data_IF_904073301497
#
_entry.id   IF_904073301497
#
_cell.length_a   1.000
_cell.length_b   1.000
_cell.length_c   1.000
_cell.angle_alpha   90.00
_cell.angle_beta   90.00
_cell.angle_gamma   90.00
#
_symmetry.space_group_name_H-M   'P 1'
#
loop_
_entity.id
_entity.type
_entity.pdbx_description
1 polymer ?
#
# COMPACT_ATOMS: atom_id res chain seq x y z
N UNK A 1 -2.52 0.29 -21.63
CA UNK A 1 -3.63 1.10 -21.35
C UNK A 1 -3.41 2.62 -22.44
N UNK A 2 -4.14 2.20 -23.08
CA UNK A 2 -3.98 4.34 -23.92
C UNK A 2 -4.32 5.02 -23.09
N UNK A 3 -4.06 6.27 -23.02
CA UNK A 3 -4.77 7.50 -22.47
C UNK A 3 -5.90 7.72 -22.80
N UNK A 4 -6.57 7.07 -23.91
CA UNK A 4 -8.15 7.34 -24.14
C UNK A 4 -8.70 5.73 -23.03
N UNK A 5 -8.46 4.89 -22.88
CA UNK A 5 -8.72 4.44 -22.44
C UNK A 5 -8.47 4.37 -20.69
N UNK A 6 -7.39 4.77 -20.01
CA UNK A 6 -7.48 5.50 -18.93
C UNK A 6 -8.54 6.47 -18.37
N UNK A 7 -8.57 7.40 -19.21
CA UNK A 7 -9.87 8.59 -19.34
C UNK A 7 -11.18 8.08 -19.31
N UNK A 8 -11.45 7.03 -19.78
CA UNK A 8 -12.92 6.50 -19.94
C UNK A 8 -13.02 6.07 -18.10
N UNK A 9 -11.51 5.22 -18.28
CA UNK A 9 -12.03 4.28 -16.63
C UNK A 9 -12.09 5.34 -15.38
N UNK A 10 -11.73 6.50 -15.89
CA UNK A 10 -11.17 7.76 -14.70
C UNK A 10 -12.95 8.39 -14.85
N UNK A 11 -13.47 8.79 -16.08
CA UNK A 11 -14.91 9.11 -15.81
C UNK A 11 -15.98 7.92 -15.54
N UNK A 12 -15.83 7.34 -15.99
CA UNK A 12 -16.65 5.54 -15.30
C UNK A 12 -16.85 5.81 -13.75
N UNK A 13 -15.67 6.14 -13.08
CA UNK A 13 -15.57 5.84 -11.48
C UNK A 13 -15.81 7.21 -11.16
N UNK A 14 -15.30 8.06 -11.19
CA UNK A 14 -15.90 9.60 -10.88
C UNK A 14 -17.56 9.31 -10.98
N UNK A 15 -18.24 8.97 -12.23
CA UNK A 15 -19.60 8.88 -12.67
C UNK A 15 -20.26 7.77 -11.13
N UNK A 16 -19.73 6.83 -11.16
CA UNK A 16 -19.89 5.91 -10.36
C UNK A 16 -20.00 5.87 -8.70
N UNK A 17 -18.97 7.03 -8.19
CA UNK A 17 -18.72 7.70 -6.81
C UNK A 17 -19.93 8.49 -7.25
N UNK A 18 -20.15 9.35 -7.46
CA UNK A 18 -21.40 10.72 -7.71
C UNK A 18 -22.78 9.68 -7.56
N UNK A 19 -22.94 8.86 -8.44
CA UNK A 19 -24.17 8.21 -8.25
C UNK A 19 -24.09 7.22 -6.93
N UNK A 20 -23.05 7.11 -6.20
CA UNK A 20 -23.11 6.37 -5.20
C UNK A 20 -23.76 7.94 -3.70
N UNK A 21 -22.79 8.78 -3.83
CA UNK A 21 -23.29 10.32 -2.99
C UNK A 21 -24.75 10.63 -3.63
N UNK A 22 -24.98 10.60 -4.75
CA UNK A 22 -26.63 11.01 -5.32
C UNK A 22 -27.56 10.21 -4.42
N UNK A 23 -27.73 8.52 -4.65
CA UNK A 23 -28.35 8.00 -3.40
C UNK A 23 -27.92 8.49 -2.53
N UNK A 24 -26.88 8.56 -1.20
CA UNK A 24 -26.85 8.85 0.05
C UNK A 24 -27.73 10.19 -0.33
N UNK A 25 -27.62 11.13 -0.74
CA UNK A 25 -28.37 12.34 -0.69
C UNK A 25 -29.79 12.06 -0.34
N UNK A 26 -30.35 10.88 -1.64
CA UNK A 26 -31.66 10.96 -1.68
C UNK A 26 -31.97 9.88 -0.25
N UNK A 27 -31.37 9.47 0.29
CA UNK A 27 -31.74 7.92 1.46
C UNK A 27 -31.79 9.58 2.23
N UNK A 28 -30.96 9.95 2.98
CA UNK A 28 -31.01 11.72 3.61
C UNK A 28 -31.85 12.13 3.73
N UNK A 29 -32.33 12.96 2.55
CA UNK A 29 -33.92 13.84 2.28
C UNK A 29 -34.79 12.90 2.65
N UNK A 30 -35.06 11.41 1.88
CA UNK A 30 -36.16 10.77 2.44
C UNK A 30 -36.33 10.56 3.71
N UNK A 31 -35.21 10.34 4.32
CA UNK A 31 -35.27 9.83 5.62
C UNK A 31 -35.57 11.34 6.54
N UNK A 32 -35.45 12.46 6.48
CA UNK A 32 -35.42 14.05 6.47
C UNK A 32 -37.17 14.40 6.22
N UNK A 33 -37.13 13.63 4.95
CA UNK A 33 -38.71 14.54 4.96
C UNK A 33 -39.99 13.20 5.44
N UNK A 34 -39.48 12.39 5.89
CA UNK A 34 -40.63 11.32 6.83
C UNK A 34 -40.51 12.02 8.11
N UNK A 35 -39.07 12.37 8.41
CA UNK A 35 -39.37 13.48 9.67
C UNK A 35 -39.69 13.93 10.01
N UNK A 36 -39.89 15.24 9.03
CA UNK A 36 -40.71 16.60 9.15
C UNK A 36 -41.82 15.96 9.12
N UNK A 37 -42.84 15.00 7.85
CA UNK A 37 -43.81 14.76 8.02
C UNK A 37 -44.35 14.01 9.31
N UNK A 38 -43.68 13.37 9.77
CA UNK A 38 -44.17 12.55 11.49
C UNK A 38 -44.40 13.70 11.98
N UNK A 39 -43.37 15.05 12.43
CA UNK A 39 -43.23 16.01 13.37
C UNK A 39 -44.46 17.07 12.69
N UNK A 40 -45.26 17.21 11.62
CA UNK A 40 -46.05 18.01 10.73
C UNK A 40 -47.88 17.10 11.77
N UNK A 41 -47.70 15.98 11.81
CA UNK A 41 -48.32 15.16 12.56
C UNK A 41 -48.49 15.41 13.84
N UNK A 42 -47.57 15.50 14.36
CA UNK A 42 -47.61 15.78 15.87
C UNK A 42 -48.11 17.22 16.36
N UNK A 43 -47.64 18.45 15.37
CA UNK A 43 -48.33 19.53 15.67
C UNK A 43 -49.63 19.99 15.71
N UNK A 44 -50.29 19.07 14.70
CA UNK A 44 -51.67 19.09 14.51
C UNK A 44 -52.90 19.32 15.47
N UNK A 45 -52.23 18.91 16.68
CA UNK A 45 -53.32 18.16 18.10
C UNK A 45 -53.46 18.86 18.71
N UNK A 46 -52.26 19.27 19.64
CA UNK A 46 -51.45 19.70 20.84
C UNK A 46 -50.79 20.88 21.42
N UNK A 47 -50.87 21.99 20.90
CA UNK A 47 -50.23 23.36 21.20
C UNK A 47 -51.21 24.20 22.09
N UNK A 48 -52.03 23.75 23.12
CA UNK A 48 -52.69 25.16 23.79
C UNK A 48 -52.80 24.78 25.20
N UNK A 49 -51.84 23.53 25.96
CA UNK A 49 -51.29 23.54 27.40
C UNK A 49 -50.28 22.19 27.48
N UNK A 50 -48.99 22.50 28.15
CA UNK A 50 -48.18 21.60 28.15
C UNK A 50 -46.94 22.66 28.61
N UNK A 51 -46.99 22.87 29.23
CA UNK A 51 -45.70 23.59 29.57
C UNK A 51 -44.32 23.23 30.35
N UNK A 52 -44.47 22.07 30.44
CA UNK A 52 -42.78 21.05 31.29
C UNK A 52 -42.75 19.81 30.54
N UNK A 53 -43.39 19.01 29.54
CA UNK A 53 -43.15 17.92 28.97
C UNK A 53 -42.56 17.88 27.63
N UNK A 54 -42.60 19.77 27.44
CA UNK A 54 -41.80 19.67 25.67
C UNK A 54 -40.34 19.56 26.06
N UNK A 55 -39.60 19.90 26.98
CA UNK A 55 -38.38 19.91 27.38
C UNK A 55 -37.98 18.57 26.65
N UNK A 56 -38.48 17.49 27.41
CA UNK A 56 -37.43 16.23 27.60
C UNK A 56 -37.68 15.33 26.20
N UNK A 57 -38.84 15.64 25.15
CA UNK A 57 -39.26 15.05 24.11
C UNK A 57 -38.26 16.13 23.05
N UNK A 58 -38.02 17.13 23.07
CA UNK A 58 -37.22 18.21 22.16
C UNK A 58 -35.72 17.90 22.87
N UNK A 59 -35.32 17.29 23.81
CA UNK A 59 -34.21 17.14 23.96
C UNK A 59 -33.78 15.67 23.72
N UNK A 60 -34.68 15.08 23.49
CA UNK A 60 -34.51 13.19 23.12
C UNK A 60 -34.18 13.54 21.50
N UNK A 61 -35.07 14.30 20.60
CA UNK A 61 -35.27 14.91 19.55
C UNK A 61 -34.04 15.45 18.93
N UNK A 62 -33.51 16.44 19.76
CA UNK A 62 -32.07 16.79 19.51
C UNK A 62 -31.23 15.93 19.88
N UNK A 63 -30.96 15.24 20.92
CA UNK A 63 -30.09 14.20 20.49
C UNK A 63 -29.74 13.28 20.11
N UNK A 64 -30.92 12.77 19.35
CA UNK A 64 -31.33 11.57 17.96
C UNK A 64 -30.42 12.38 16.75
N UNK A 65 -30.79 13.58 16.43
CA UNK A 65 -30.28 14.64 15.65
C UNK A 65 -29.03 15.13 15.84
N UNK A 66 -28.56 14.78 17.22
CA UNK A 66 -26.73 14.98 17.18
C UNK A 66 -26.05 13.86 17.28
N UNK A 67 -26.70 12.74 17.50
CA UNK A 67 -26.32 11.54 17.49
C UNK A 67 -26.21 11.09 15.75
N UNK A 68 -27.74 11.52 15.11
CA UNK A 68 -27.13 11.34 13.61
C UNK A 68 -26.37 12.13 12.92
N UNK A 69 -26.24 13.46 13.15
CA UNK A 69 -24.85 14.52 12.86
C UNK A 69 -23.89 13.57 13.14
N UNK A 70 -23.54 13.39 14.09
CA UNK A 70 -22.08 12.92 14.60
C UNK A 70 -21.89 11.41 13.88
N UNK A 71 -22.71 10.94 13.71
CA UNK A 71 -22.61 9.90 12.99
C UNK A 71 -22.91 9.94 11.30
N UNK A 72 -23.10 11.15 10.98
CA UNK A 72 -23.02 11.48 9.45
C UNK A 72 -21.72 11.97 9.31
N UNK A 73 -21.21 12.66 10.23
CA UNK A 73 -19.59 13.72 10.32
C UNK A 73 -18.54 12.45 10.04
N UNK A 74 -18.73 11.42 10.94
CA UNK A 74 -18.05 10.36 11.32
C UNK A 74 -17.95 9.49 10.03
N UNK A 75 -19.28 9.43 9.57
CA UNK A 75 -18.88 8.25 7.81
C UNK A 75 -18.83 9.56 6.83
N UNK A 76 -18.44 10.96 6.96
CA UNK A 76 -18.63 12.03 5.89
C UNK A 76 -17.06 12.18 6.27
N UNK A 77 -16.68 12.07 7.62
CA UNK A 77 -14.87 12.15 7.83
C UNK A 77 -13.91 11.16 7.38
N UNK A 78 -14.47 9.86 7.51
CA UNK A 78 -13.93 8.54 7.11
C UNK A 78 -13.64 8.93 5.58
N UNK A 79 -14.84 9.02 4.71
CA UNK A 79 -14.84 9.09 3.48
C UNK A 79 -14.27 10.07 3.21
N UNK A 80 -14.15 11.41 3.83
CA UNK A 80 -13.07 12.64 3.59
C UNK A 80 -11.53 11.81 3.51
N UNK A 81 -11.51 11.19 4.61
CA UNK A 81 -10.16 10.86 4.64
C UNK A 81 -9.35 9.57 3.72
N UNK A 82 -10.85 8.82 3.06
CA UNK A 82 -10.84 8.03 2.05
C UNK A 82 -10.39 8.56 0.76
N UNK A 83 -11.44 9.95 0.55
CA UNK A 83 -10.95 10.41 -0.58
C UNK A 83 -9.65 11.61 -0.71
N UNK A 84 -9.21 11.88 0.65
CA UNK A 84 -7.98 12.80 0.69
C UNK A 84 -6.72 11.49 0.60
N UNK A 85 -6.56 10.75 1.03
CA UNK A 85 -5.95 9.62 1.04
C UNK A 85 -5.64 9.06 -0.65
N UNK A 86 -6.67 8.93 -1.57
CA UNK A 86 -7.32 8.37 -2.99
C UNK A 86 -6.86 9.95 -3.39
N UNK A 87 -6.92 11.30 -3.53
CA UNK A 87 -6.26 12.49 -4.13
C UNK A 87 -4.84 12.42 -3.82
N UNK A 88 -4.38 11.79 -2.97
CA UNK A 88 -2.69 12.02 -1.85
C UNK A 88 -2.29 10.80 -3.27
N UNK A 89 -2.76 9.79 -3.27
CA UNK A 89 -2.32 8.95 -4.53
C UNK A 89 -2.72 9.15 -6.23
N UNK A 90 -3.38 10.10 -6.00
CA UNK A 90 -4.00 10.35 -7.47
C UNK A 90 -2.83 12.08 -7.60
N UNK A 91 -2.31 12.75 -6.57
CA UNK A 91 -1.42 13.88 -6.53
C UNK A 91 0.29 12.92 -6.81
N UNK A 92 0.23 11.82 -6.17
CA UNK A 92 1.29 11.26 -6.39
C UNK A 92 1.51 10.73 -7.82
N UNK A 93 0.30 10.16 -8.26
CA UNK A 93 0.41 9.54 -9.93
C UNK A 93 0.49 11.27 -10.57
N UNK A 94 0.16 11.95 -10.67
CA UNK A 94 -0.02 13.08 -11.21
C UNK A 94 1.43 13.64 -11.43
N UNK A 95 1.80 13.58 -10.12
CA UNK A 95 3.38 13.72 -10.12
C UNK A 95 3.94 13.66 -11.04
N UNK A 96 4.04 11.55 -10.83
CA UNK A 96 4.48 10.92 -11.87
C UNK A 96 4.69 10.89 -13.11
N UNK A 97 3.66 11.52 -13.03
CA UNK A 97 2.98 11.82 -15.03
C UNK A 97 3.23 12.98 -15.52
N UNK A 98 3.71 14.14 -14.74
CA UNK A 98 4.29 15.48 -15.09
C UNK A 98 5.86 15.36 -15.15
N UNK A 99 6.35 14.80 -14.51
CA UNK A 99 7.68 14.22 -14.11
C UNK A 99 7.69 13.31 -15.73
N UNK A 100 6.98 12.45 -16.27
CA UNK A 100 7.19 11.66 -17.10
C UNK A 100 6.85 12.26 -18.37
N UNK A 101 6.10 13.32 -18.44
CA UNK A 101 5.58 14.52 -19.66
C UNK A 101 7.05 15.45 -19.49
N UNK A 102 7.01 16.24 -18.34
CA UNK A 102 8.48 17.24 -18.61
C UNK A 102 9.58 16.43 -19.06
N UNK A 103 10.01 15.25 -18.83
CA UNK A 103 10.81 14.20 -19.49
C UNK A 103 10.60 14.38 -20.59
N UNK A 104 9.49 13.96 -21.31
CA UNK A 104 9.37 13.78 -22.31
C UNK A 104 9.43 15.26 -23.13
N UNK A 105 8.94 16.09 -22.43
CA UNK A 105 9.08 17.37 -23.71
C UNK A 105 10.24 18.28 -23.88
N UNK A 106 11.44 17.85 -22.50
CA UNK A 106 12.54 18.48 -23.15
C UNK A 106 13.04 17.25 -23.96
N UNK A 107 12.72 16.08 -24.00
CA UNK A 107 13.49 15.39 -25.40
C UNK A 107 13.02 15.28 -26.77
N UNK A 108 12.17 16.28 -26.74
CA UNK A 108 11.29 16.63 -27.90
C UNK A 108 11.50 18.67 -28.34
N UNK A 109 12.46 18.90 -27.54
CA UNK A 109 12.78 20.50 -28.28
C UNK A 109 14.40 20.54 -27.96
N UNK A 110 15.20 19.63 -28.28
CA UNK A 110 16.61 19.46 -28.66
C UNK A 110 16.88 19.50 -29.91
N UNK A 111 15.68 19.76 -31.04
CA UNK A 111 16.61 19.82 -32.49
C UNK A 111 16.49 21.05 -32.68
N UNK A 112 17.45 21.35 -33.21
CA UNK A 112 17.98 22.57 -33.99
C UNK A 112 18.97 23.23 -33.31
N UNK A 113 20.11 23.62 -34.01
CA UNK A 113 21.26 24.16 -33.56
C UNK A 113 21.69 24.26 -32.57
N UNK A 114 23.18 24.08 -32.52
CA UNK A 114 24.36 24.79 -32.71
C UNK A 114 25.59 23.62 -32.51
N UNK A 115 26.79 24.23 -33.51
CA UNK A 115 28.07 23.98 -33.03
C UNK A 115 28.76 24.92 -32.56
N UNK A 116 30.10 24.92 -31.79
CA UNK A 116 30.86 25.54 -31.34
C UNK A 116 30.85 25.63 -30.05
N UNK A 117 31.76 25.24 -29.60
CA UNK A 117 32.67 26.47 -28.30
C UNK A 117 32.07 25.93 -26.45
N UNK A 118 33.25 25.17 -26.13
CA UNK A 118 33.21 24.96 -24.47
C UNK A 118 33.44 25.91 -23.99
N UNK A 119 32.53 26.10 -22.35
CA UNK A 119 33.31 25.68 -21.30
C UNK A 119 32.71 24.61 -20.31
N UNK A 120 33.54 24.18 -19.25
CA UNK A 120 33.10 22.95 -18.53
C UNK A 120 31.99 23.54 -17.75
N UNK A 121 30.77 23.07 -17.44
CA UNK A 121 29.67 22.78 -16.43
C UNK A 121 29.59 21.11 -16.80
N UNK A 122 30.29 20.05 -15.60
CA UNK A 122 30.19 18.59 -15.72
C UNK A 122 28.35 18.68 -15.79
N UNK A 123 27.69 18.56 -16.98
CA UNK A 123 26.49 17.96 -16.94
C UNK A 123 26.45 16.65 -16.44
N UNK A 124 25.36 16.74 -15.82
CA UNK A 124 25.41 15.27 -15.13
C UNK A 124 24.12 14.69 -16.37
N UNK A 125 25.12 14.19 -17.27
CA UNK A 125 24.65 13.39 -18.50
C UNK A 125 24.73 12.15 -17.64
N UNK A 126 23.43 11.65 -18.23
CA UNK A 126 22.95 10.44 -17.32
C UNK A 126 23.51 9.50 -18.28
N UNK A 127 24.33 8.62 -17.87
CA UNK A 127 25.18 7.31 -18.58
C UNK A 127 24.19 6.56 -18.52
N UNK A 128 24.93 4.96 -18.66
CA UNK A 128 23.90 3.88 -19.43
C UNK A 128 23.60 3.52 -20.60
N UNK A 129 22.84 2.41 -20.39
CA UNK A 129 22.38 1.38 -21.70
C UNK A 129 21.29 2.70 -22.62
N UNK A 130 20.78 3.37 -21.62
CA UNK A 130 19.44 3.82 -22.59
C UNK A 130 19.77 5.35 -23.11
N UNK A 131 21.01 6.09 -22.60
CA UNK A 131 21.48 7.31 -23.50
C UNK A 131 22.65 6.27 -24.53
N UNK A 132 22.95 5.20 -24.14
CA UNK A 132 24.05 4.85 -25.23
C UNK A 132 22.72 4.33 -26.56
N UNK A 133 21.59 4.13 -26.32
CA UNK A 133 20.69 3.66 -27.40
C UNK A 133 20.59 4.94 -27.77
N UNK A 134 19.88 5.85 -27.22
CA UNK A 134 19.47 7.49 -27.58
C UNK A 134 20.26 8.19 -28.41
N UNK A 135 21.69 7.78 -28.30
CA UNK A 135 22.60 8.40 -29.15
C UNK A 135 22.97 8.09 -30.79
N UNK A 136 21.54 6.57 -30.77
CA UNK A 136 22.07 5.91 -32.59
C UNK A 136 23.24 5.79 -32.95
N UNK A 137 23.15 5.04 -34.46
CA UNK A 137 24.52 4.36 -34.82
C UNK A 137 25.74 5.32 -34.91
N UNK A 138 25.05 6.26 -35.30
CA UNK A 138 26.05 7.89 -35.85
C UNK A 138 26.50 8.31 -34.69
N UNK A 139 26.03 8.89 -33.68
CA UNK A 139 26.12 9.01 -32.62
C UNK A 139 27.16 8.89 -32.07
N UNK A 140 27.35 6.66 -31.60
CA UNK A 140 27.73 6.20 -31.20
C UNK A 140 29.46 6.10 -31.38
N UNK A 141 29.82 6.00 -32.72
CA UNK A 141 30.57 6.03 -33.42
C UNK A 141 31.69 7.25 -33.23
N UNK A 142 31.19 8.47 -32.46
CA UNK A 142 31.96 9.35 -31.87
C UNK A 142 32.50 9.02 -30.32
N UNK A 143 32.42 8.31 -30.47
CA UNK A 143 32.69 7.67 -28.65
C UNK A 143 33.97 7.15 -28.84
N UNK A 144 34.59 6.65 -29.89
CA UNK A 144 36.12 5.67 -30.31
C UNK A 144 36.71 7.07 -29.92
N UNK A 145 36.91 8.25 -30.03
CA UNK A 145 37.79 9.35 -30.20
C UNK A 145 38.23 9.98 -28.69
N UNK A 146 39.53 10.17 -28.42
CA UNK A 146 40.27 10.69 -27.17
C UNK A 146 40.95 10.03 -26.35
N UNK A 147 41.05 10.55 -25.16
CA UNK A 147 42.22 9.95 -24.34
C UNK A 147 41.20 8.46 -24.40
N UNK A 148 42.49 7.81 -23.18
CA UNK A 148 42.07 6.32 -22.85
C UNK A 148 42.52 6.30 -21.63
N UNK A 149 41.48 5.37 -20.68
CA UNK A 149 41.16 5.41 -19.62
C UNK A 149 42.09 3.95 -19.43
N UNK A 150 42.81 3.89 -18.63
CA UNK A 150 43.96 2.17 -18.24
C UNK A 150 42.60 1.65 -17.11
N UNK A 151 42.68 0.23 -17.04
CA UNK A 151 42.67 -0.38 -16.20
C UNK A 151 43.50 -0.82 -15.52
N UNK A 152 43.48 -0.56 -14.15
CA UNK A 152 44.33 -1.53 -13.24
C UNK A 152 44.20 -2.52 -12.16
N UNK A 153 44.66 -3.36 -11.63
CA UNK A 153 44.47 -3.88 -10.62
C UNK A 153 44.54 -3.10 -8.89
N UNK A 154 44.22 -3.83 -7.91
CA UNK A 154 44.18 -3.25 -6.97
C UNK A 154 45.71 -3.14 -6.30
N UNK A 155 46.30 -3.65 -7.22
CA UNK A 155 47.82 -3.12 -6.53
C UNK A 155 48.75 -2.00 -7.22
N UNK A 156 48.05 -1.67 -8.31
CA UNK A 156 48.35 -0.78 -9.72
C UNK A 156 49.11 -1.04 -10.35
N UNK A 157 48.88 -2.44 -10.78
CA UNK A 157 48.81 -3.31 -12.10
C UNK A 157 48.58 -3.04 -13.25
N UNK A 158 49.02 -2.79 -14.16
CA UNK A 158 47.69 -2.66 -15.24
C UNK A 158 47.73 -4.33 -16.15
N UNK A 159 46.01 -4.06 -16.57
CA UNK A 159 45.75 -5.32 -16.59
C UNK A 159 45.73 -5.54 -18.17
N UNK A 160 45.84 -6.76 -18.41
CA UNK A 160 46.20 -6.98 -20.06
C UNK A 160 45.34 -8.02 -20.34
N UNK A 161 44.80 -7.91 -21.75
CA UNK A 161 43.98 -8.95 -22.25
C UNK A 161 44.25 -9.32 -23.32
N UNK A 162 45.43 -10.56 -23.18
CA UNK A 162 46.66 -11.19 -24.32
C UNK A 162 47.87 -10.05 -24.15
N UNK A 163 48.20 -9.17 -25.17
CA UNK A 163 49.62 -8.28 -25.67
C UNK A 163 48.70 -6.81 -25.84
N UNK A 164 47.68 -7.15 -25.30
CA UNK A 164 47.01 -5.52 -25.43
C UNK A 164 46.54 -4.97 -23.71
N UNK A 165 47.34 -3.60 -23.45
CA UNK A 165 46.39 -2.92 -22.45
C UNK A 165 45.24 -3.12 -22.21
N UNK A 166 44.16 -2.92 -21.09
CA UNK A 166 42.66 -2.91 -21.23
C UNK A 166 42.69 -1.53 -21.12
N UNK A 167 42.44 -0.40 -22.26
CA UNK A 167 42.24 0.35 -22.40
C UNK A 167 40.37 1.09 -22.81
N UNK A 168 40.00 1.85 -22.10
CA UNK A 168 38.43 2.18 -22.88
C UNK A 168 38.74 3.83 -23.35
N UNK A 169 38.21 4.32 -24.16
CA UNK A 169 38.01 5.62 -24.68
C UNK A 169 37.15 6.32 -22.91
N UNK A 170 37.57 7.95 -22.77
CA UNK A 170 37.35 8.47 -21.81
C UNK A 170 35.51 8.75 -21.92
N UNK A 171 35.41 9.44 -23.32
CA UNK A 171 33.89 9.75 -24.03
C UNK A 171 32.87 8.56 -23.62
N UNK A 172 33.47 7.22 -23.88
CA UNK A 172 32.69 6.00 -24.30
C UNK A 172 32.56 5.77 -22.82
N UNK A 173 33.33 5.45 -21.96
CA UNK A 173 33.41 5.22 -20.31
C UNK A 173 32.41 6.20 -19.64
N UNK A 174 32.35 7.57 -20.07
CA UNK A 174 31.06 8.59 -19.56
C UNK A 174 29.46 8.10 -20.23
N UNK A 175 30.01 7.49 -21.62
CA UNK A 175 28.69 7.41 -21.79
C UNK A 175 27.86 5.97 -21.26
N UNK A 176 28.63 5.43 -20.89
CA UNK A 176 28.50 3.65 -20.49
C UNK A 176 27.93 3.85 -18.72
N UNK A 177 28.46 4.49 -18.33
CA UNK A 177 28.79 4.13 -17.01
C UNK A 177 27.85 5.44 -16.21
N UNK A 178 26.98 4.98 -14.97
CA UNK A 178 26.76 5.95 -14.47
C UNK A 178 27.55 6.41 -13.18
N UNK A 179 28.89 6.22 -12.98
CA UNK A 179 29.33 6.49 -12.05
C UNK A 179 31.19 6.80 -12.57
N UNK A 180 30.84 8.24 -13.27
CA UNK A 180 31.89 8.85 -14.09
C UNK A 180 33.46 9.19 -13.17
N UNK A 181 33.03 9.28 -12.07
CA UNK A 181 34.07 10.02 -10.64
C UNK A 181 34.95 8.71 -10.55
N UNK A 182 34.83 7.05 -11.10
CA UNK A 182 35.64 6.38 -11.13
C UNK A 182 37.42 6.33 -11.72
N UNK A 183 37.52 7.75 -12.75
CA UNK A 183 38.64 7.80 -13.75
C UNK A 183 39.12 9.10 -12.52
N UNK A 184 40.32 8.74 -12.10
CA UNK A 184 41.28 9.30 -11.27
C UNK A 184 42.70 9.17 -12.53
N UNK A 185 43.21 10.87 -12.61
CA UNK A 185 44.76 10.28 -13.10
C UNK A 185 44.54 9.41 -14.94
N UNK A 186 43.02 9.45 -15.57
CA UNK A 186 43.24 8.44 -16.16
C UNK A 186 43.26 6.66 -16.08
N UNK A 187 42.86 6.30 -14.69
CA UNK A 187 43.00 5.13 -14.58
C UNK A 187 41.83 4.73 -13.80
N UNK A 188 41.20 3.58 -13.94
CA UNK A 188 40.31 2.79 -12.74
C UNK A 188 41.11 1.38 -12.24
N UNK A 189 40.92 1.74 -10.82
CA UNK A 189 41.34 0.79 -10.10
C UNK A 189 40.11 0.08 -9.78
N UNK A 190 40.63 -1.10 -10.35
CA UNK A 190 39.34 -2.57 -9.83
C UNK A 190 39.59 -3.15 -8.51
N UNK A 191 38.63 -2.90 -7.89
CA UNK A 191 38.44 -3.16 -6.47
C UNK A 191 38.96 -5.40 -6.09
N UNK A 192 39.91 -5.44 -5.00
CA UNK A 192 40.31 -6.74 -5.06
C UNK A 192 39.01 -8.21 -5.08
N UNK A 193 37.75 -7.89 -5.11
CA UNK A 193 36.71 -8.31 -5.06
C UNK A 193 36.19 -8.57 -6.48
N UNK A 194 36.19 -8.18 -7.10
CA UNK A 194 35.76 -8.16 -8.29
C UNK A 194 37.13 -9.21 -9.87
N UNK A 195 36.04 -10.36 -9.76
CA UNK A 195 36.89 -11.03 -11.02
C UNK A 195 37.64 -10.49 -11.98
N UNK A 196 38.67 -9.99 -12.55
CA UNK A 196 39.47 -9.76 -13.37
C UNK A 196 39.12 -10.02 -15.05
N UNK A 197 38.82 -11.37 -15.14
CA UNK A 197 38.55 -11.74 -16.49
C UNK A 197 36.78 -11.55 -17.15
N UNK A 198 35.87 -11.44 -15.63
CA UNK A 198 34.94 -10.44 -15.61
C UNK A 198 35.09 -8.89 -16.17
N UNK A 199 35.70 -8.40 -15.86
CA UNK A 199 36.52 -6.97 -16.14
C UNK A 199 36.72 -6.99 -17.46
N UNK A 200 37.78 -8.00 -18.12
CA UNK A 200 38.01 -7.96 -19.60
C UNK A 200 36.92 -8.00 -20.43
N UNK A 201 35.65 -8.88 -20.17
CA UNK A 201 34.76 -9.18 -20.39
C UNK A 201 33.74 -7.99 -20.54
N UNK A 202 33.72 -7.32 -19.29
CA UNK A 202 32.74 -6.42 -19.60
C UNK A 202 33.73 -5.00 -20.57
N UNK A 203 34.83 -4.58 -20.71
CA UNK A 203 35.15 -3.70 -21.54
C UNK A 203 35.14 -4.23 -22.65
N UNK A 204 35.16 -5.22 -23.18
CA UNK A 204 35.43 -6.20 -24.48
C UNK A 204 34.17 -5.67 -24.84
N UNK A 205 33.20 -6.46 -24.35
CA UNK A 205 31.64 -5.77 -24.79
C UNK A 205 30.87 -4.69 -24.97
N UNK A 206 31.71 -3.46 -24.11
CA UNK A 206 31.51 -2.44 -24.39
C UNK A 206 32.18 -1.69 -25.49
N UNK A 207 33.45 -1.76 -25.68
CA UNK A 207 34.28 -1.50 -26.76
C UNK A 207 33.65 -1.79 -28.27
N UNK A 208 32.93 -3.02 -28.71
CA UNK A 208 31.62 -3.04 -29.39
C UNK A 208 30.51 -2.59 -29.60
N UNK A 209 29.95 -1.76 -29.01
CA UNK A 209 28.93 -1.01 -28.86
C UNK A 209 28.58 0.18 -29.87
N UNK A 210 29.73 1.05 -29.86
CA UNK A 210 30.19 1.73 -31.18
C UNK A 210 30.17 1.06 -32.72
N UNK A 211 30.43 0.19 -33.06
CA UNK A 211 30.44 -0.68 -34.62
C UNK A 211 29.35 -1.15 -34.47
N UNK A 212 28.52 -1.95 -33.17
CA UNK A 212 27.34 -2.82 -33.20
C UNK A 212 26.14 -1.85 -34.40
N UNK A 213 25.02 -2.66 -34.68
CA UNK A 213 23.98 -1.89 -35.07
C UNK A 213 23.26 -1.95 -33.96
N UNK A 214 23.14 -2.58 -33.41
CA UNK A 214 22.36 -2.31 -32.04
C UNK A 214 22.93 -2.29 -30.63
N UNK A 215 22.43 -1.48 -29.74
CA UNK A 215 22.68 -1.42 -28.39
C UNK A 215 21.77 -2.69 -27.55
N UNK A 216 22.44 -3.39 -26.82
CA UNK A 216 22.21 -4.84 -26.47
C UNK A 216 22.38 -4.73 -24.90
N UNK A 217 21.75 -5.30 -24.24
CA UNK A 217 21.90 -5.70 -22.65
C UNK A 217 22.75 -7.02 -23.09
N UNK A 218 24.12 -6.90 -22.32
CA UNK A 218 25.16 -8.11 -22.46
C UNK A 218 24.51 -9.52 -21.96
N UNK A 219 24.53 -10.23 -22.57
CA UNK A 219 23.93 -11.81 -23.03
C UNK A 219 25.03 -12.94 -21.96
N UNK A 220 23.71 -13.50 -21.23
CA UNK A 220 24.47 -14.15 -20.23
C UNK A 220 25.08 -15.59 -21.04
N UNK A 221 26.38 -15.77 -20.33
CA UNK A 221 27.77 -16.84 -20.57
C UNK A 221 26.69 -18.01 -21.46
N UNK A 222 27.51 -18.42 -22.92
CA UNK A 222 27.16 -19.54 -23.02
C UNK A 222 28.10 -20.54 -22.82
N UNK A 223 27.68 -21.49 -22.12
CA UNK A 223 29.09 -22.91 -22.19
C UNK A 223 28.82 -23.33 -23.65
N UNK A 224 30.37 -23.47 -24.13
CA UNK A 224 30.68 -23.89 -25.17
C UNK A 224 31.68 -25.54 -25.03
N UNK A 225 31.29 -26.36 -25.99
CA UNK A 225 31.91 -27.87 -25.80
C UNK A 225 32.82 -27.92 -26.48
N UNK A 226 33.55 -29.00 -26.38
CA UNK A 226 35.07 -29.23 -27.32
C UNK A 226 35.84 -28.54 -28.85
N UNK A 227 34.32 -28.62 -29.25
CA UNK A 227 34.26 -28.10 -30.63
C UNK A 227 33.40 -26.64 -30.92
N UNK A 228 33.77 -26.11 -29.76
CA UNK A 228 33.42 -24.66 -29.08
C UNK A 228 31.96 -24.15 -29.46
N UNK A 229 31.05 -24.92 -30.09
CA UNK A 229 30.06 -24.87 -29.91
C UNK A 229 28.92 -24.69 -28.70
N UNK A 230 27.74 -23.66 -29.21
CA UNK A 230 26.90 -23.11 -27.74
C UNK A 230 26.34 -24.70 -26.91
N UNK A 231 26.37 -25.16 -25.77
CA UNK A 231 25.83 -26.11 -24.95
C UNK A 231 24.29 -25.73 -24.96
N UNK A 232 23.49 -26.30 -25.49
CA UNK A 232 22.05 -26.07 -24.97
C UNK A 232 21.29 -26.10 -23.71
N UNK A 233 20.66 -25.91 -23.20
CA UNK A 233 20.42 -25.75 -21.51
C UNK A 233 21.51 -25.74 -20.58
N UNK A 234 23.26 -25.62 -20.69
CA UNK A 234 23.89 -25.78 -20.15
C UNK A 234 23.88 -23.84 -19.69
N UNK A 235 24.27 -23.57 -18.42
CA UNK A 235 24.05 -21.67 -18.21
C UNK A 235 25.17 -21.79 -16.98
N UNK A 236 26.18 -20.74 -17.22
CA UNK A 236 26.95 -20.87 -16.29
C UNK A 236 27.08 -19.21 -15.40
N UNK A 237 25.51 -19.82 -14.12
CA UNK A 237 25.43 -18.56 -13.34
C UNK A 237 26.22 -17.88 -12.32
N UNK A 238 27.53 -18.73 -12.51
CA UNK A 238 28.61 -17.73 -12.10
C UNK A 238 29.76 -17.04 -12.69
N UNK A 239 29.50 -17.38 -13.61
CA UNK A 239 30.65 -15.86 -15.07
C UNK A 239 29.51 -14.98 -15.23
N UNK A 240 28.17 -15.21 -14.61
CA UNK A 240 27.19 -14.14 -15.22
C UNK A 240 27.11 -13.44 -14.14
N UNK A 241 27.15 -14.18 -12.96
CA UNK A 241 27.21 -13.37 -11.86
C UNK A 241 28.43 -12.36 -11.35
N UNK A 242 29.64 -12.80 -11.60
CA UNK A 242 31.15 -11.87 -12.30
C UNK A 242 30.77 -10.77 -12.82
N UNK A 243 30.26 -11.35 -14.20
CA UNK A 243 29.64 -10.22 -14.82
C UNK A 243 28.97 -8.96 -14.50
N UNK A 244 27.92 -9.15 -13.71
CA UNK A 244 26.90 -8.44 -12.88
C UNK A 244 27.73 -7.71 -11.93
N UNK A 245 28.28 -8.14 -11.65
CA UNK A 245 29.56 -7.87 -10.27
C UNK A 245 30.39 -6.43 -10.66
N UNK A 246 30.86 -6.72 -11.90
CA UNK A 246 32.22 -6.09 -12.46
C UNK A 246 31.43 -4.91 -13.60
N UNK A 247 30.51 -5.09 -13.99
CA UNK A 247 29.54 -3.71 -14.28
C UNK A 247 29.25 -3.13 -13.48
N UNK A 248 28.31 -3.74 -12.33
CA UNK A 248 27.36 -2.81 -11.36
C UNK A 248 29.29 -1.71 -10.89
N UNK A 249 30.05 -2.45 -10.41
CA UNK A 249 31.27 -1.57 -10.16
C UNK A 249 31.80 -0.84 -10.55
N UNK A 250 31.84 -0.94 -12.06
CA UNK A 250 31.95 -0.03 -13.04
C UNK A 250 30.90 0.91 -13.02
N UNK A 251 29.71 1.02 -12.56
CA UNK A 251 28.19 1.65 -13.06
C UNK A 251 27.74 1.65 -13.94
N UNK A 252 27.86 0.46 -14.72
CA UNK A 252 27.51 -0.11 -15.57
C UNK A 252 26.24 -1.48 -15.85
N UNK A 253 25.35 -1.30 -14.98
CA UNK A 253 24.77 -2.60 -13.93
C UNK A 253 23.62 -2.57 -15.14
N UNK A 254 23.14 -0.90 -16.11
CA UNK A 254 22.11 -1.25 -16.75
C UNK A 254 22.52 -2.45 -18.00
N UNK A 255 23.39 -2.78 -18.03
CA UNK A 255 23.92 -3.23 -18.79
C UNK A 255 23.71 -4.78 -18.89
N UNK A 256 23.72 -5.22 -17.57
CA UNK A 256 23.66 -6.53 -16.75
C UNK A 256 22.29 -6.93 -16.00
N UNK A 257 21.31 -6.25 -16.18
CA UNK A 257 20.09 -5.65 -15.66
C UNK A 257 18.85 -7.06 -15.73
N UNK A 258 19.22 -7.50 -17.08
CA UNK A 258 18.06 -8.82 -17.73
C UNK A 258 18.45 -10.02 -16.97
N UNK A 259 20.27 -10.11 -16.98
CA UNK A 259 20.83 -11.52 -16.45
C UNK A 259 20.48 -11.43 -14.54
N UNK A 260 21.38 -10.13 -14.70
CA UNK A 260 20.81 -10.52 -12.79
C UNK A 260 19.19 -10.40 -12.29
N UNK A 261 17.92 -9.72 -12.86
CA UNK A 261 17.01 -10.42 -13.14
C UNK A 261 16.28 -11.43 -12.95
N UNK A 262 17.03 -12.20 -14.29
CA UNK A 262 16.75 -13.53 -14.25
C UNK A 262 17.41 -14.74 -12.78
N UNK A 263 18.82 -14.33 -12.69
CA UNK A 263 19.04 -15.09 -11.98
C UNK A 263 18.02 -14.95 -10.54
N UNK A 264 18.31 -13.79 -10.18
CA UNK A 264 17.05 -13.22 -9.04
C UNK A 264 15.61 -13.81 -8.97
N UNK A 265 15.20 -13.78 -10.10
CA UNK A 265 13.75 -14.46 -9.76
C UNK A 265 13.60 -15.99 -9.89
N UNK A 266 14.84 -16.34 -10.63
CA UNK A 266 15.32 -17.87 -10.03
C UNK A 266 15.19 -18.44 -8.43
N UNK A 267 16.20 -17.72 -8.38
CA UNK A 267 16.30 -17.97 -6.39
C UNK A 267 15.04 -17.46 -5.97
N UNK A 268 14.29 -16.77 -6.19
CA UNK A 268 13.19 -16.28 -5.58
C UNK A 268 11.93 -17.18 -5.42
N UNK A 269 11.90 -17.94 -6.81
CA UNK A 269 11.30 -18.93 -6.84
C UNK A 269 11.28 -20.18 -6.47
N UNK A 270 12.17 -20.52 -6.88
CA UNK A 270 12.76 -21.92 -6.77
C UNK A 270 13.41 -21.98 -6.25
N UNK A 271 13.92 -23.68 -5.12
CA UNK A 271 15.83 -23.44 -4.21
C UNK A 271 16.29 -24.30 -5.30
N UNK A 272 17.63 -23.00 -5.93
CA UNK A 272 18.58 -23.76 -6.69
C UNK A 272 18.84 -24.98 -6.46
N UNK A 273 20.11 -25.92 -7.15
CA UNK A 273 20.36 -26.84 -7.03
C UNK A 273 21.63 -26.78 -6.56
N UNK A 274 22.47 -27.74 -5.89
CA UNK A 274 23.32 -27.54 -4.68
C UNK A 274 24.84 -26.99 -5.15
N UNK A 275 24.89 -27.16 -6.64
CA UNK A 275 25.66 -26.66 -7.47
C UNK A 275 25.78 -25.44 -7.25
N UNK A 276 24.36 -24.78 -7.91
CA UNK A 276 24.34 -23.27 -7.75
C UNK A 276 24.53 -22.54 -6.12
N UNK A 277 23.90 -23.41 -5.43
CA UNK A 277 23.72 -22.88 -4.41
C UNK A 277 25.07 -22.89 -3.63
N UNK A 278 26.10 -23.14 -4.14
CA UNK A 278 27.75 -23.60 -3.54
C UNK A 278 28.24 -22.43 -4.67
N UNK A 279 28.07 -22.56 -5.63
CA UNK A 279 28.33 -21.19 -6.66
C UNK A 279 28.43 -19.77 -5.65
N UNK A 280 26.77 -19.25 -5.76
CA UNK A 280 26.44 -18.05 -5.10
C UNK A 280 26.90 -18.22 -3.53
N UNK A 281 27.00 -19.38 -2.96
CA UNK A 281 27.74 -19.06 -1.70
C UNK A 281 29.78 -18.85 -1.39
N UNK A 282 29.89 -18.52 -2.67
CA UNK A 282 31.33 -18.91 -2.67
C UNK A 282 31.81 -17.48 -3.15
N UNK A 283 30.64 -16.61 -3.55
CA UNK A 283 30.77 -15.48 -4.35
C UNK A 283 30.91 -14.58 -2.99
N UNK A 284 31.91 -13.42 -2.98
CA UNK A 284 32.08 -12.53 -1.70
C UNK A 284 31.89 -11.29 -2.40
N UNK A 285 30.88 -10.56 -3.35
CA UNK A 285 30.82 -9.51 -3.85
C UNK A 285 29.26 -8.80 -3.78
N UNK A 286 29.37 -7.73 -3.58
CA UNK A 286 27.74 -7.08 -3.66
C UNK A 286 26.62 -7.63 -4.10
N UNK A 287 27.04 -8.03 -5.73
CA UNK A 287 26.08 -8.35 -6.33
C UNK A 287 25.53 -9.81 -6.12
N UNK A 288 26.90 -10.60 -5.78
CA UNK A 288 26.31 -11.98 -5.27
C UNK A 288 25.99 -12.07 -3.40
N UNK A 289 26.29 -11.09 -2.83
CA UNK A 289 25.81 -11.21 -1.42
C UNK A 289 24.21 -10.72 -1.53
N UNK A 290 23.95 -9.69 -2.63
CA UNK A 290 22.06 -9.78 -2.61
C UNK A 290 21.64 -11.04 -3.06
N UNK A 291 22.28 -11.57 -3.68
CA UNK A 291 21.69 -13.05 -4.16
C UNK A 291 21.83 -14.35 -3.57
N UNK A 292 22.63 -13.96 -2.67
CA UNK A 292 22.80 -15.40 -1.76
C UNK A 292 21.96 -14.96 -0.70
N UNK A 293 21.77 -13.32 0.29
CA UNK A 293 20.57 -13.28 0.73
C UNK A 293 19.33 -13.62 0.28
N UNK A 294 18.97 -13.24 -0.68
CA UNK A 294 17.31 -13.90 -1.47
C UNK A 294 17.42 -15.52 -1.49
N UNK A 295 18.06 -16.07 -1.96
CA UNK A 295 18.20 -17.32 -1.82
C UNK A 295 18.26 -17.90 -0.34
N UNK A 296 19.38 -17.66 0.44
CA UNK A 296 18.96 -18.10 1.62
C UNK A 296 17.40 -17.83 2.52
N UNK A 297 16.93 -16.85 2.22
CA UNK A 297 15.67 -16.37 2.98
C UNK A 297 14.27 -17.24 2.32
N UNK A 298 14.68 -17.76 0.64
CA UNK A 298 13.50 -18.62 0.23
C UNK A 298 14.21 -20.02 0.36
N UNK A 299 15.16 -20.58 0.50
CA UNK A 299 15.39 -21.80 1.36
C UNK A 299 14.69 -21.41 2.72
N UNK A 300 15.14 -20.57 3.35
CA UNK A 300 14.46 -20.73 5.15
C UNK A 300 13.60 -20.66 4.93
N UNK A 301 12.44 -19.95 4.31
CA UNK A 301 10.72 -19.90 4.28
C UNK A 301 10.44 -20.92 3.64
N UNK A 302 11.09 -21.68 2.64
CA UNK A 302 10.43 -23.37 2.04
C UNK A 302 10.31 -24.13 3.43
N UNK A 303 11.66 -24.45 4.26
CA UNK A 303 12.08 -25.21 5.66
C UNK A 303 11.25 -24.77 6.35
N UNK A 304 11.10 -23.58 6.70
CA UNK A 304 10.29 -23.20 7.92
C UNK A 304 9.01 -23.17 7.75
N UNK A 305 8.06 -23.79 6.31
CA UNK A 305 6.70 -23.55 5.78
C UNK A 305 6.27 -25.70 5.75
N UNK A 306 7.76 -26.13 5.86
CA UNK A 306 7.37 -27.68 5.19
C UNK A 306 7.33 -27.53 4.24
N UNK A 307 7.59 -27.03 3.06
CA UNK A 307 7.16 -27.13 1.70
C UNK A 307 8.59 -27.30 0.83
N UNK A 308 9.95 -27.66 1.55
CA UNK A 308 11.31 -27.93 0.97
C UNK A 308 11.01 -29.29 0.74
N UNK A 309 11.28 -29.82 -0.33
CA UNK A 309 10.58 -31.47 -1.19
C UNK A 309 11.75 -32.13 -0.67
N UNK A 310 12.88 -31.25 -0.25
CA UNK A 310 13.90 -32.36 0.12
C UNK A 310 14.70 -32.42 1.50
N UNK A 311 14.06 -31.36 2.43
CA UNK A 311 14.38 -30.72 3.61
C UNK A 311 14.82 -31.77 4.57
N UNK A 312 14.85 -32.87 4.95
CA UNK A 312 15.43 -33.50 6.03
C UNK A 312 16.77 -33.77 5.57
N UNK A 313 17.00 -34.00 4.23
CA UNK A 313 18.63 -34.81 3.76
C UNK A 313 19.46 -33.22 3.53
N UNK A 314 18.75 -32.10 3.31
CA UNK A 314 19.32 -31.00 2.97
C UNK A 314 19.53 -30.40 4.26
N UNK A 315 18.69 -30.36 5.22
CA UNK A 315 19.25 -29.83 6.18
C UNK A 315 20.51 -30.99 7.13
N UNK A 316 19.92 -31.98 7.40
CA UNK A 316 21.30 -33.27 8.03
C UNK A 316 22.42 -33.47 7.08
N UNK A 317 22.52 -33.26 5.70
CA UNK A 317 23.73 -33.27 5.09
C UNK A 317 24.44 -32.20 4.56
N UNK A 318 23.65 -31.49 3.96
CA UNK A 318 24.31 -30.57 3.24
C UNK A 318 24.83 -28.99 3.80
N UNK A 319 23.29 -28.66 5.25
CA UNK A 319 23.88 -27.42 5.59
C UNK A 319 25.44 -27.50 6.60
N UNK A 320 25.34 -28.30 7.66
CA UNK A 320 26.74 -28.64 7.97
C UNK A 320 27.91 -28.26 7.24
N UNK A 321 27.78 -28.82 5.87
CA UNK A 321 28.92 -28.45 4.37
C UNK A 321 29.08 -27.05 4.62
N UNK A 322 27.94 -26.16 4.95
CA UNK A 322 27.80 -24.70 4.33
C UNK A 322 27.35 -23.78 5.56
N UNK A 323 28.71 -23.38 6.56
CA UNK A 323 28.57 -22.57 7.24
C UNK A 323 27.74 -21.41 7.10
N UNK A 324 28.05 -20.61 6.52
CA UNK A 324 27.44 -19.54 5.92
C UNK A 324 26.17 -19.08 5.20
N UNK A 325 25.81 -20.79 4.79
CA UNK A 325 24.20 -20.60 4.11
C UNK A 325 23.38 -21.07 5.68
N UNK A 326 24.44 -21.94 6.13
CA UNK A 326 23.12 -22.28 7.76
C UNK A 326 23.48 -21.57 8.62
N UNK A 327 23.73 -21.03 8.98
CA UNK A 327 24.44 -19.62 9.76
C UNK A 327 22.78 -18.32 9.10
N UNK A 328 22.75 -18.15 7.45
CA UNK A 328 22.02 -17.36 7.03
C UNK A 328 20.53 -17.79 7.19
N UNK A 329 20.40 -19.08 7.12
CA UNK A 329 18.71 -19.78 7.03
C UNK A 329 18.44 -19.66 8.10
N UNK A 330 18.93 -20.13 9.12
CA UNK A 330 19.13 -19.73 11.06
C UNK A 330 18.45 -18.66 11.55
N UNK A 331 19.10 -17.54 11.24
CA UNK A 331 18.56 -16.00 11.40
C UNK A 331 17.53 -15.94 10.58
N UNK A 332 17.14 -15.97 8.84
CA UNK A 332 15.67 -16.01 8.82
C UNK A 332 14.90 -16.71 9.35
N UNK A 333 14.90 -17.96 9.79
CA UNK A 333 13.70 -19.01 10.22
C UNK A 333 13.64 -18.31 11.81
N UNK A 334 14.31 -17.87 12.93
CA UNK A 334 14.46 -17.11 13.84
C UNK A 334 13.36 -15.42 13.73
N UNK A 335 13.91 -14.97 12.39
CA UNK A 335 12.97 -14.11 12.03
C UNK A 335 11.48 -14.12 11.48
N UNK A 336 10.97 -15.37 11.22
CA UNK A 336 9.90 -16.04 10.79
C UNK A 336 8.97 -16.32 12.13
N UNK A 337 9.95 -16.90 12.62
CA UNK A 337 9.31 -17.17 14.20
C UNK A 337 9.09 -15.91 15.20
N UNK A 338 9.75 -14.93 15.22
CA UNK A 338 9.45 -13.57 16.19
C UNK A 338 8.22 -13.10 15.33
N UNK A 339 8.50 -12.64 13.57
CA UNK A 339 6.98 -12.40 13.13
C UNK A 339 5.82 -13.12 13.73
N UNK A 340 5.72 -14.63 13.47
CA UNK A 340 4.80 -14.94 13.92
C UNK A 340 3.96 -15.00 15.28
N UNK A 341 4.90 -14.43 16.14
CA UNK A 341 4.66 -14.71 17.59
C UNK A 341 3.96 -12.89 17.51
N UNK A 342 4.51 -12.07 16.43
CA UNK A 342 4.07 -10.75 17.02
C UNK A 342 2.75 -10.64 16.34
N UNK A 343 2.82 -11.28 15.52
CA UNK A 343 1.40 -11.53 14.18
C UNK A 343 0.37 -12.15 14.98
N UNK A 344 0.42 -13.08 16.16
CA UNK A 344 -0.31 -13.76 16.96
C UNK A 344 -0.97 -12.64 18.07
N UNK A 345 -0.19 -12.28 18.54
CA UNK A 345 -0.54 -10.98 19.74
C UNK A 345 -0.89 -10.09 18.91
N UNK A 346 -0.55 -9.76 17.77
CA UNK A 346 -1.55 -8.78 16.94
C UNK A 346 -3.61 -8.95 16.92
N UNK A 347 -3.35 -10.45 16.35
CA UNK A 347 -4.72 -11.17 16.23
C UNK A 347 -5.62 -11.60 17.71
N UNK A 348 -4.96 -11.59 18.30
CA UNK A 348 -5.41 -11.58 19.64
C UNK A 348 -5.71 -10.56 20.56
N UNK A 349 -5.09 -9.18 20.03
CA UNK A 349 -5.42 -7.86 20.28
C UNK A 349 -6.73 -7.67 19.96
N UNK A 350 -6.58 -7.94 18.09
CA UNK A 350 -7.99 -7.45 17.36
C UNK A 350 -9.58 -8.28 18.03
N UNK A 351 -8.91 -9.51 18.55
CA UNK A 351 -10.26 -10.26 18.50
C UNK A 351 -10.96 -10.10 20.01
N UNK A 352 -9.99 -10.04 20.99
CA UNK A 352 -10.69 -9.11 22.01
C UNK A 352 -10.82 -7.77 22.07
N UNK A 353 -10.54 -6.58 20.96
CA UNK A 353 -11.28 -5.47 20.71
C UNK A 353 -12.62 -5.52 19.47
N UNK A 354 -12.88 -6.64 19.05
CA UNK A 354 -14.31 -7.07 18.81
C UNK A 354 -15.12 -7.88 19.41
N UNK A 355 -14.61 -8.57 20.76
CA UNK A 355 -15.85 -8.92 21.68
C UNK A 355 -15.99 -7.86 22.88
N UNK A 356 -14.76 -7.26 23.00
CA UNK A 356 -15.13 -5.77 23.65
C UNK A 356 -16.70 -4.58 23.05
N UNK A 357 -16.12 -4.41 21.50
CA UNK A 357 -17.86 -3.84 21.09
C UNK A 357 -18.45 -4.40 20.91
N UNK A 358 -18.39 -5.90 20.40
CA UNK A 358 -20.09 -6.39 20.52
C UNK A 358 -20.63 -6.46 22.11
N UNK A 359 -20.31 -6.66 23.44
CA UNK A 359 -20.64 -6.60 24.30
C UNK A 359 -20.49 -5.07 25.04
N UNK A 360 -19.97 -3.85 24.34
CA UNK A 360 -20.64 -2.28 24.33
C UNK A 360 -21.86 -2.19 23.42
N UNK A 361 -21.93 -2.79 22.53
CA UNK A 361 -23.34 -2.88 21.35
C UNK A 361 -24.35 -3.50 21.90
N UNK A 362 -24.37 -4.47 22.56
CA UNK A 362 -25.29 -5.24 23.30
C UNK A 362 -25.66 -4.59 24.75
N UNK A 363 -24.93 -4.10 25.45
CA UNK A 363 -25.22 -3.12 26.44
C UNK A 363 -26.01 -1.96 25.57
N UNK A 364 -25.92 -1.58 24.90
CA UNK A 364 -26.33 -0.14 24.80
C UNK A 364 -27.86 -0.26 24.02
N UNK A 365 -27.65 -1.89 23.71
CA UNK A 365 -29.45 -2.07 23.05
C UNK A 365 -29.84 -2.31 24.34
N UNK A 366 -29.91 -3.14 25.35
CA UNK A 366 -30.45 -3.56 26.49
C UNK A 366 -31.13 -1.74 27.35
N UNK A 367 -29.68 -0.95 27.23
CA UNK A 367 -29.71 0.33 27.69
C UNK A 367 -31.04 0.77 26.66
N UNK A 368 -31.19 0.72 25.46
CA UNK A 368 -32.11 1.74 24.77
C UNK A 368 -33.63 0.78 25.07
N UNK A 369 -33.81 -0.65 25.28
CA UNK A 369 -34.77 -1.66 25.28
C UNK A 369 -35.46 -1.07 26.78
N UNK A 370 -34.85 -0.81 27.96
CA UNK A 370 -35.12 -0.31 29.14
C UNK A 370 -35.55 1.16 29.34
N UNK A 371 -34.96 2.12 28.58
CA UNK A 371 -35.39 3.67 28.30
C UNK A 371 -36.45 3.41 28.07
N UNK A 372 -36.66 2.50 26.87
CA UNK A 372 -38.10 2.68 26.41
C UNK A 372 -39.21 2.02 27.09
N UNK A 373 -38.87 1.14 27.70
CA UNK A 373 -40.31 0.66 28.54
C UNK A 373 -40.64 1.50 29.51
N UNK A 374 -39.35 2.05 30.11
CA UNK A 374 -39.73 3.00 30.98
C UNK A 374 -40.39 4.58 30.42
N UNK A 375 -40.20 4.92 29.50
CA UNK A 375 -41.10 5.95 29.30
C UNK A 375 -42.09 5.03 28.66
N UNK A 376 -42.29 4.38 28.37
CA UNK A 376 -43.97 4.17 27.91
C UNK A 376 -44.82 4.15 29.28
N UNK A 377 -44.10 3.20 30.52
CA UNK A 377 -44.49 3.16 31.64
C UNK A 377 -44.82 4.65 32.06
N UNK A 378 -44.03 5.55 32.22
CA UNK A 378 -44.13 7.10 32.58
C UNK A 378 -45.30 7.19 31.69
N UNK A 379 -45.31 7.22 30.69
CA UNK A 379 -46.56 7.89 29.52
C UNK A 379 -47.79 7.08 30.46
N UNK A 380 -48.25 5.91 30.31
CA UNK A 380 -49.33 5.17 30.75
C UNK A 380 -49.84 5.91 31.81
N UNK A 381 -48.92 5.95 33.38
CA UNK A 381 -48.71 6.85 34.51
C UNK A 381 -49.01 8.11 34.05
N UNK A 382 -49.25 8.59 33.32
CA UNK A 382 -49.03 10.32 33.07
C UNK A 382 -50.54 10.13 32.37
N UNK A 383 -50.79 9.53 31.69
CA UNK A 383 -52.01 9.74 30.81
C UNK A 383 -53.45 9.48 31.93
N UNK A 384 -52.84 8.14 32.95
CA UNK A 384 -53.77 7.82 34.27
C UNK A 384 -54.12 9.17 34.70
N UNK A 385 -53.12 9.85 34.73
CA UNK A 385 -52.73 11.02 36.08
C UNK A 385 -54.18 12.03 35.66
N UNK A 386 -53.96 12.34 34.45
CA UNK A 386 -54.75 13.75 33.57
C UNK A 386 -55.58 13.10 33.36
N UNK A 387 -56.29 11.76 33.17
CA UNK A 387 -57.64 11.18 33.47
C UNK A 387 -58.55 10.81 34.79
N UNK A 388 -57.64 11.08 35.84
CA UNK A 388 -57.86 11.39 37.25
C UNK A 388 -57.98 12.47 37.83
N UNK A 389 -57.38 13.57 37.00
CA UNK A 389 -57.76 14.86 37.00
C UNK A 389 -58.59 15.46 36.31
N UNK A 390 -59.09 15.39 35.28
CA UNK A 390 -59.98 15.84 34.23
C UNK A 390 -61.22 15.06 34.97
N UNK A 391 -61.37 14.16 35.80
CA UNK A 391 -62.34 12.99 36.55
C UNK A 391 -62.60 13.79 37.98
N UNK A 392 -61.18 14.41 38.62
CA UNK A 392 -61.53 15.44 39.45
C UNK A 392 -62.37 17.09 39.32
N UNK A 393 -62.05 17.60 38.31
CA UNK A 393 -62.47 18.69 37.97
C UNK A 393 -63.85 18.82 37.41
N UNK A 394 -64.45 17.56 36.63
CA UNK A 394 -65.56 17.21 35.83
C UNK A 394 -66.55 16.97 37.47
N UNK A 395 -65.95 15.95 38.61
CA UNK A 395 -66.51 15.76 39.84
C UNK A 395 -67.27 17.34 40.58
N UNK A 396 -65.94 18.10 41.03
CA UNK A 396 -66.21 19.73 41.58
C UNK A 396 -67.05 20.55 40.54
N UNK A 397 -67.08 20.41 39.17
CA UNK A 397 -68.01 21.25 38.10
C UNK A 397 -69.73 20.88 38.78
N UNK A 398 -69.38 19.45 39.13
CA UNK A 398 -70.91 18.60 38.96
C UNK A 398 -71.33 18.79 40.27
N UNK A 399 -70.57 18.91 41.94
CA UNK A 399 -70.79 19.70 42.94
C UNK A 399 -71.38 20.82 42.97
N UNK A 400 -70.85 21.62 41.98
CA UNK A 400 -70.95 23.37 42.42
C UNK A 400 -71.90 23.51 41.49
N UNK A 401 -72.84 22.57 40.62
CA UNK A 401 -74.22 22.17 39.83
C UNK A 401 -74.90 21.83 40.31
N UNK A 402 -74.82 21.28 41.93
CA UNK A 402 -75.75 20.58 42.66
C UNK A 402 -76.09 19.27 41.90
N UNK A 403 -75.68 18.73 40.82
CA UNK A 403 -75.92 17.17 40.45
C UNK A 403 -75.08 15.91 41.17
N UNK A 404 -75.69 14.75 41.41
CA UNK A 404 -75.68 13.80 42.14
C UNK A 404 -74.87 12.75 41.08
N UNK A 405 -75.24 12.74 39.95
CA UNK A 405 -74.95 11.41 38.64
C UNK A 405 -73.14 11.47 38.30
N UNK A 406 -72.35 10.26 39.56
CA UNK A 406 -71.20 10.95 38.79
C UNK A 406 -71.06 9.43 38.25
N UNK A 407 -69.43 9.35 37.49
CA UNK A 407 -69.19 8.35 36.68
C UNK A 407 -68.49 7.32 37.95
N UNK A 408 -67.73 6.55 37.38
CA UNK A 408 -67.08 5.76 37.92
C UNK A 408 -65.56 5.79 38.19
N UNK A 409 -65.14 6.89 37.13
CA UNK A 409 -63.91 7.68 37.74
C UNK A 409 -63.84 8.99 38.35
N UNK A 410 -64.64 9.37 38.52
CA UNK A 410 -65.71 10.93 39.57
C UNK A 410 -65.40 10.59 40.62
N UNK A 411 -66.35 9.05 41.03
CA UNK A 411 -66.89 8.10 42.29
C UNK A 411 -65.32 7.64 43.14
N UNK A 412 -64.44 7.08 42.30
CA UNK A 412 -63.30 7.16 42.47
C UNK A 412 -62.20 8.07 43.04
N UNK A 413 -61.84 9.19 42.10
CA UNK A 413 -61.37 10.50 42.46
C UNK A 413 -61.94 10.77 43.76
N UNK A 414 -63.10 11.25 44.22
CA UNK A 414 -63.65 11.39 45.38
C UNK A 414 -63.59 10.86 46.63
N UNK A 415 -63.51 9.21 46.47
CA UNK A 415 -62.91 8.17 47.66
C UNK A 415 -61.34 8.64 47.96
N UNK A 416 -60.45 8.60 46.63
CA UNK A 416 -59.02 8.74 46.58
C UNK A 416 -58.38 10.20 47.24
N UNK A 417 -59.26 11.26 46.65
CA UNK A 417 -58.92 12.56 47.06
C UNK A 417 -59.59 12.73 48.03
N UNK A 418 -60.42 12.47 48.46
CA UNK A 418 -61.89 13.68 49.25
C UNK A 418 -61.95 13.00 50.05
N UNK A 419 -62.09 11.52 50.30
CA UNK A 419 -62.71 10.38 51.53
C UNK A 419 -63.67 10.00 51.25
N UNK A 420 -64.80 10.86 50.35
CA UNK A 420 -65.92 10.75 50.28
C UNK A 420 -66.44 9.65 49.06
N UNK A 421 -67.45 8.83 49.93
CA UNK A 421 -68.30 7.52 49.00
C UNK A 421 -69.21 8.23 48.52
N UNK A 422 -69.17 8.37 47.18
CA UNK A 422 -70.31 9.07 46.30
C UNK A 422 -70.47 7.82 45.05
N UNK A 423 -72.09 7.67 45.12
CA UNK A 423 -72.73 5.92 44.24
C UNK A 423 -72.39 6.70 42.72
N UNK A 424 -71.71 5.76 42.01
CA UNK A 424 -71.38 6.17 40.48
C UNK A 424 -72.79 5.44 39.84
N UNK A 425 -73.64 6.80 38.94
CA UNK A 425 -74.52 6.25 38.30
C UNK A 425 -74.15 6.13 36.87
N UNK A 426 -74.20 4.25 36.59
CA UNK A 426 -74.15 3.61 35.67
C UNK A 426 -73.07 2.32 36.06
N UNK A 427 -74.07 0.97 36.25
CA UNK A 427 -73.57 -0.33 35.92
C UNK A 427 -74.87 -0.89 35.90
N UNK A 428 -74.74 -1.03 34.32
CA UNK A 428 -75.07 -2.45 33.80
C UNK A 428 -73.57 -3.65 33.25
#
# INVERSE_FOLDING_TARGET
MGEKEFKTITTKLDMLVDKKILLLAEVVELTLQMFVTQMNKLDGKTIRGLNNGYCDMHLCLTANAFSLSLYTDRIFNDYKMRLKARELTYNQLISIIKARKQNRNKYRHGRYYACSQYPTQEQKVPGGLRYVQDLGRIGRKTLVSGDKIRFVDYLGKVIVSGKQVLEIPVVLFKAVSAKHNLVVEGKIVVPKSINIDAVKRVVTLVLELPVSKRVYQFQKHTVKDVQGQPIKGVEDPFKDLHLCCAAEAFGMGSFTQDIFNSLFSRVNTIVPPKVIIDMITATHNPTGDKLFKQMSHTIAKKLYEDTFTTGDKFEQYYLPTNPRLSEAIHHFIAKFEERAIRDAAYQERVAKRMVLAAKEEERQRRNKEYNALKAAEEKMNAEKAAELSAAGESYRQKLREGKKNFTPLEASYAWKVTGKRVAATGSN
#
